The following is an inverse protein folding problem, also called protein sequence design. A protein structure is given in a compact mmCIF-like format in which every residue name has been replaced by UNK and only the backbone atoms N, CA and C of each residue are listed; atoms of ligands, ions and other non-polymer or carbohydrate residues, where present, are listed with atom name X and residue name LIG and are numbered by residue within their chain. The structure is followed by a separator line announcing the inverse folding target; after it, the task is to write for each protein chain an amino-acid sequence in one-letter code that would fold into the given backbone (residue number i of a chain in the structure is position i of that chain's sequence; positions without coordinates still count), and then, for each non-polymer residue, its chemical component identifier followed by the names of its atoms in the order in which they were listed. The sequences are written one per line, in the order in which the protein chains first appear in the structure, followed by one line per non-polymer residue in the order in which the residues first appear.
data_IF_290186302082
#
_entry.id   IF_290186302082
#
_cell.length_a   1.000
_cell.length_b   1.000
_cell.length_c   1.000
_cell.angle_alpha   90.00
_cell.angle_beta   90.00
_cell.angle_gamma   90.00
#
_symmetry.space_group_name_H-M   'P 1'
#
loop_
_entity.id
_entity.type
_entity.pdbx_description
1 polymer ?
#
# COMPACT_ATOMS: atom_id res chain seq x y z
N UNK A 1 -14.65 -2.18 14.93
CA UNK A 1 -14.26 -3.17 14.41
C UNK A 1 -13.01 -3.68 14.46
N UNK A 2 -12.65 -4.72 14.71
CA UNK A 2 -10.93 -4.74 14.88
C UNK A 2 -10.65 -5.82 13.58
N UNK A 3 -9.93 -5.23 13.19
CA UNK A 3 -8.91 -6.04 11.80
C UNK A 3 -7.77 -6.82 12.40
N UNK A 4 -7.64 -7.60 11.23
CA UNK A 4 -6.48 -9.01 11.05
C UNK A 4 -5.74 -8.45 9.99
N UNK A 5 -4.35 -8.36 9.94
CA UNK A 5 -3.86 -8.28 9.09
C UNK A 5 -2.42 -9.50 8.88
N UNK A 6 -2.63 -10.28 8.14
CA UNK A 6 -1.73 -11.34 8.10
C UNK A 6 -0.35 -10.68 6.96
N UNK A 7 0.97 -11.37 7.47
CA UNK A 7 2.01 -10.71 6.66
C UNK A 7 2.52 -12.72 5.60
N UNK A 8 2.08 -12.72 4.43
CA UNK A 8 2.05 -13.75 3.42
C UNK A 8 3.59 -14.17 3.78
N UNK A 9 4.17 -15.04 4.33
CA UNK A 9 5.72 -15.74 4.63
C UNK A 9 5.81 -15.93 3.10
N UNK A 10 4.60 -16.88 2.14
CA UNK A 10 5.41 -17.87 0.92
C UNK A 10 5.22 -16.23 0.11
N UNK A 11 4.76 -15.32 0.21
CA UNK A 11 4.68 -14.21 -0.90
C UNK A 11 6.38 -13.55 -0.85
N UNK A 12 7.59 -14.52 0.07
CA UNK A 12 8.94 -13.72 0.08
C UNK A 12 9.36 -14.97 -0.97
N UNK A 13 8.82 -16.00 -1.50
CA UNK A 13 9.82 -16.87 -2.07
C UNK A 13 10.13 -16.50 -3.29
N UNK A 14 11.48 -16.49 -3.73
CA UNK A 14 11.81 -16.15 -5.22
C UNK A 14 11.81 -14.88 -5.68
N UNK A 15 11.56 -13.76 -5.18
CA UNK A 15 11.36 -12.64 -5.30
C UNK A 15 12.68 -11.62 -5.79
N UNK A 16 13.30 -11.99 -4.82
CA UNK A 16 14.30 -10.72 -4.62
C UNK A 16 15.98 -10.97 -5.30
N UNK A 17 15.90 -10.94 -6.58
CA UNK A 17 17.39 -10.50 -7.29
C UNK A 17 17.55 -9.37 -7.20
N UNK A 18 18.99 -8.93 -6.85
CA UNK A 18 19.20 -7.48 -6.40
C UNK A 18 18.77 -6.16 -6.44
N UNK A 19 18.19 -6.32 -8.07
CA UNK A 19 17.89 -4.97 -8.27
C UNK A 19 16.49 -4.38 -8.00
N UNK A 20 15.31 -4.90 -7.32
CA UNK A 20 14.49 -4.64 -7.05
C UNK A 20 13.88 -4.93 -5.29
N UNK A 21 14.62 -5.23 -4.62
CA UNK A 21 14.82 -5.56 -3.25
C UNK A 21 14.02 -4.24 -2.72
N UNK A 22 14.83 -3.45 -2.75
CA UNK A 22 14.73 -1.88 -1.86
C UNK A 22 13.26 -1.44 -2.64
N UNK A 23 12.74 -1.49 -3.55
CA UNK A 23 11.61 -1.16 -3.90
C UNK A 23 10.49 -1.55 -3.21
N UNK A 24 10.81 -3.23 -3.43
CA UNK A 24 9.57 -4.43 -2.98
C UNK A 24 9.65 -4.07 -1.15
N UNK A 25 10.62 -3.72 -0.43
CA UNK A 25 10.50 -3.30 0.99
C UNK A 25 9.58 -2.02 1.25
N UNK A 26 10.06 -1.27 0.59
CA UNK A 26 9.94 0.71 0.51
C UNK A 26 8.40 0.13 0.03
N UNK A 27 7.89 -0.37 -0.72
CA UNK A 27 5.93 -0.92 -1.13
C UNK A 27 5.90 -1.35 0.20
N UNK A 28 6.13 -2.87 0.45
CA UNK A 28 5.84 -3.40 2.03
C UNK A 28 5.56 -2.33 2.88
N UNK A 29 6.59 -1.26 3.83
CA UNK A 29 6.59 -0.29 4.66
C UNK A 29 5.53 0.42 4.52
N UNK A 30 5.28 1.10 3.31
CA UNK A 30 4.27 1.93 2.95
C UNK A 30 2.72 1.24 2.81
N UNK A 31 2.51 0.28 2.29
CA UNK A 31 1.34 -1.19 2.55
C UNK A 31 0.86 -0.75 4.27
N UNK A 32 2.10 -1.22 5.16
CA UNK A 32 2.11 -1.50 6.66
C UNK A 32 1.37 0.15 7.06
N UNK A 33 2.40 1.52 7.20
CA UNK A 33 1.96 2.34 7.23
C UNK A 33 0.52 2.95 6.90
N UNK A 34 -0.12 2.35 5.41
CA UNK A 34 -1.45 2.82 5.19
C UNK A 34 -2.72 2.38 6.37
N UNK A 35 -2.11 1.20 6.88
CA UNK A 35 -2.86 0.68 7.84
C UNK A 35 -2.89 1.44 9.08
N UNK A 36 -1.94 2.35 9.93
CA UNK A 36 -1.80 2.65 10.62
C UNK A 36 -2.25 3.66 11.04
N UNK A 37 -3.21 4.60 9.68
CA UNK A 37 -3.64 5.72 9.71
C UNK A 37 -5.02 5.49 9.90
N UNK A 38 -5.71 4.36 9.60
CA UNK A 38 -6.90 4.13 9.88
C UNK A 38 -7.49 3.95 11.17
N UNK A 39 -8.45 4.77 11.54
CA UNK A 39 -8.65 5.06 12.91
C UNK A 39 -9.41 3.29 13.46
N UNK A 40 -9.26 1.65 13.41
CA UNK A 40 -9.58 1.00 13.42
C UNK A 40 -8.46 0.11 14.24
N UNK A 41 -8.84 -1.01 15.69
CA UNK A 41 -7.85 -1.74 15.93
C UNK A 41 -7.59 -2.56 15.33
N UNK A 42 -6.26 -2.85 15.04
CA UNK A 42 -5.16 -3.57 14.16
C UNK A 42 -4.41 -4.35 14.71
N UNK A 43 -4.60 -5.66 14.49
CA UNK A 43 -3.75 -6.72 14.84
C UNK A 43 -2.92 -7.43 13.57
N UNK A 44 -1.71 -7.43 13.76
CA UNK A 44 -0.46 -7.67 12.83
C UNK A 44 0.03 -8.96 12.95
N UNK A 45 -0.41 -10.11 12.08
CA UNK A 45 0.16 -11.45 12.39
C UNK A 45 0.91 -12.03 11.15
N UNK A 46 2.08 -12.31 12.01
CA UNK A 46 3.47 -13.17 11.01
C UNK A 46 3.28 -14.77 11.40
N UNK A 47 4.17 -15.30 10.75
CA UNK A 47 4.52 -16.76 10.69
C UNK A 47 6.17 -16.70 11.49
N UNK A 48 5.87 -17.50 12.36
CA UNK A 48 6.97 -18.26 12.82
C UNK A 48 8.33 -18.83 12.04
N UNK A 49 8.05 -19.14 10.65
CA UNK A 49 8.59 -19.80 9.66
C UNK A 49 8.74 -18.23 8.45
N UNK A 50 8.45 -17.46 8.81
CA UNK A 50 9.22 -15.99 7.83
C UNK A 50 10.35 -16.16 7.85
N UNK A 51 11.22 -16.37 8.85
CA UNK A 51 12.89 -16.38 8.63
C UNK A 51 13.40 -18.06 8.28
N UNK A 52 12.70 -18.81 8.73
CA UNK A 52 13.54 -20.12 8.26
C UNK A 52 13.20 -20.55 7.03
N UNK A 53 12.30 -20.65 6.13
CA UNK A 53 12.19 -21.03 4.88
C UNK A 53 13.53 -20.09 4.39
N UNK A 54 13.50 -20.88 3.16
CA UNK A 54 14.52 -20.55 1.70
C UNK A 54 13.57 -18.76 1.00
N UNK A 55 12.52 -18.50 1.81
CA UNK A 55 12.04 -17.56 1.39
C UNK A 55 12.73 -15.91 1.38
N UNK A 56 13.44 -16.02 2.47
CA UNK A 56 14.81 -15.15 2.00
C UNK A 56 16.01 -15.69 1.47
N UNK A 57 15.74 -16.37 0.47
CA UNK A 57 16.70 -16.62 -0.80
C UNK A 57 18.36 -15.39 -0.39
N UNK A 58 19.11 -15.55 0.59
CA UNK A 58 20.04 -15.44 -0.19
C UNK A 58 21.04 -14.61 0.90
N UNK A 59 22.60 -14.63 0.39
CA UNK A 59 23.45 -13.42 1.23
C UNK A 59 23.14 -11.93 0.61
N UNK A 60 21.82 -11.67 -0.02
CA UNK A 60 21.67 -10.51 -0.76
C UNK A 60 20.82 -9.89 -0.42
N UNK A 61 20.00 -10.51 0.58
CA UNK A 61 19.01 -9.67 1.59
C UNK A 61 19.40 -8.73 2.26
N UNK A 62 20.19 -9.22 3.37
CA UNK A 62 21.60 -8.83 3.56
C UNK A 62 22.41 -7.68 3.22
N UNK A 63 22.89 -8.02 2.31
CA UNK A 63 23.66 -7.13 1.74
C UNK A 63 23.26 -6.44 0.95
N UNK A 64 21.88 -6.26 0.04
CA UNK A 64 21.07 -5.24 -0.06
C UNK A 64 20.85 -4.22 0.49
N UNK A 65 19.68 -4.83 2.00
CA UNK A 65 20.04 -4.10 3.07
C UNK A 65 20.62 -3.57 4.14
N UNK A 66 22.38 -3.68 3.82
CA UNK A 66 23.31 -3.13 4.71
C UNK A 66 23.37 -2.08 4.35
N UNK A 67 23.60 -2.12 2.75
CA UNK A 67 23.84 -0.64 2.27
C UNK A 67 22.72 0.48 2.71
N UNK A 68 21.78 -0.44 3.19
CA UNK A 68 20.53 1.51 3.77
C UNK A 68 20.16 0.17 4.52
N UNK A 69 20.39 1.38 6.32
CA UNK A 69 20.74 0.75 7.04
C UNK A 69 19.62 0.81 8.12
N UNK A 70 18.55 2.46 7.46
CA UNK A 70 17.51 2.91 7.82
C UNK A 70 16.47 1.96 7.20
N UNK A 71 16.43 1.46 5.99
CA UNK A 71 15.23 0.62 5.42
C UNK A 71 15.38 -0.68 6.35
N UNK A 72 16.62 -1.10 6.30
CA UNK A 72 16.74 -2.70 7.00
C UNK A 72 15.93 -2.12 8.44
N UNK A 73 16.45 -1.07 9.56
CA UNK A 73 15.69 -1.33 10.67
C UNK A 73 14.08 -0.68 10.31
N UNK A 74 13.71 -0.21 9.30
CA UNK A 74 12.15 -0.12 9.56
C UNK A 74 11.34 -1.46 8.62
N UNK A 75 12.01 -2.21 8.18
CA UNK A 75 11.46 -3.63 7.66
C UNK A 75 11.66 -4.72 9.12
N UNK A 76 12.36 -4.34 10.05
CA UNK A 76 12.43 -5.51 10.73
C UNK A 76 11.95 -4.81 11.88
N UNK A 77 11.45 -3.57 12.44
CA UNK A 77 10.92 -2.75 13.43
C UNK A 77 9.14 -3.68 12.56
N UNK A 78 8.79 -3.17 11.75
CA UNK A 78 7.11 -3.83 11.15
C UNK A 78 7.20 -5.30 11.10
N UNK A 79 8.27 -6.20 11.39
CA UNK A 79 7.94 -7.57 11.49
C UNK A 79 8.13 -7.98 13.14
N UNK A 80 8.82 -7.56 13.69
CA UNK A 80 8.82 -7.41 15.47
C UNK A 80 7.77 -6.87 15.98
N UNK A 81 6.62 -5.51 15.44
CA UNK A 81 5.59 -5.55 15.85
C UNK A 81 4.35 -6.48 15.90
N UNK A 82 4.92 -7.16 14.51
CA UNK A 82 3.26 -8.60 14.74
C UNK A 82 3.56 -9.72 15.25
N UNK A 83 2.53 -10.27 15.36
CA UNK A 83 2.29 -10.77 16.56
C UNK A 83 2.50 -12.58 15.83
N UNK A 84 2.65 -13.38 16.71
CA UNK A 84 3.09 -14.60 15.93
C UNK A 84 1.65 -15.58 15.65
N UNK A 85 1.16 -15.75 15.00
CA UNK A 85 -0.58 -16.23 14.89
C UNK A 85 0.03 -17.65 15.18
N UNK A 86 0.92 -18.22 15.19
CA UNK A 86 1.11 -19.72 15.79
C UNK A 86 0.78 -19.78 17.04
N UNK A 87 0.73 -18.97 17.97
CA UNK A 87 0.33 -18.68 19.18
C UNK A 87 -1.35 -18.70 19.49
N UNK A 88 -1.74 -18.49 18.49
CA UNK A 88 -3.27 -18.30 18.86
C UNK A 88 -4.00 -19.28 17.41
N UNK A 89 -2.75 -19.91 16.99
CA UNK A 89 -3.67 -20.76 15.77
C UNK A 89 -5.05 -21.46 15.48
N UNK A 90 -5.59 -21.12 14.59
CA UNK A 90 -7.02 -21.82 14.58
C UNK A 90 -6.93 -23.11 13.69
N UNK A 91 -6.58 -22.76 12.53
CA UNK A 91 -6.31 -24.02 11.66
C UNK A 91 -5.59 -25.41 12.34
N UNK A 92 -6.65 -26.53 11.95
CA UNK A 92 -5.93 -27.82 11.96
C UNK A 92 -4.73 -28.18 10.77
N UNK A 93 -4.12 -28.77 12.18
CA UNK A 93 -2.52 -29.19 10.51
C UNK A 93 -2.83 -30.28 10.01
N UNK A 94 -3.75 -31.05 10.30
CA UNK A 94 -4.15 -32.32 9.85
C UNK A 94 -5.16 -31.93 8.10
N UNK A 95 -5.78 -30.94 8.54
CA UNK A 95 -6.59 -30.59 7.39
C UNK A 95 -5.95 -30.14 5.62
N UNK A 96 -6.50 -30.23 4.66
CA UNK A 96 -5.85 -30.03 3.34
C UNK A 96 -5.55 -28.39 3.27
N UNK A 97 -5.35 -27.89 2.70
CA UNK A 97 -5.43 -26.40 2.27
C UNK A 97 -4.96 -26.32 0.94
N UNK A 98 -5.31 -25.84 0.00
CA UNK A 98 -4.77 -25.69 -1.23
C UNK A 98 -5.13 -24.24 -2.54
N UNK A 99 -3.89 -23.63 -2.95
CA UNK A 99 -4.46 -23.03 -3.92
C UNK A 99 -3.62 -23.46 -4.94
N UNK A 100 -4.21 -23.37 -6.37
CA UNK A 100 -3.71 -23.52 -7.71
C UNK A 100 -2.13 -24.87 -7.61
N UNK A 101 -3.31 -26.37 -6.78
CA UNK A 101 -2.37 -27.15 -6.84
C UNK A 101 -0.96 -27.12 -5.28
N UNK A 102 -1.01 -25.95 -5.41
CA UNK A 102 -0.10 -25.91 -4.02
C UNK A 102 -0.54 -26.43 -2.71
N UNK A 103 0.19 -27.27 -1.96
CA UNK A 103 -0.27 -27.10 -0.17
C UNK A 103 0.42 -26.12 0.33
N UNK A 104 -1.09 -25.77 1.16
CA UNK A 104 -0.84 -24.51 2.35
C UNK A 104 -1.05 -24.74 3.68
N UNK A 105 -1.20 -25.99 3.97
CA UNK A 105 -1.63 -26.68 5.66
C UNK A 105 -0.24 -26.25 6.34
N UNK A 106 0.00 -25.48 7.51
CA UNK A 106 0.50 -24.37 8.30
C UNK A 106 1.11 -22.86 7.97
N UNK A 107 0.20 -22.75 7.14
CA UNK A 107 0.85 -21.06 6.34
C UNK A 107 -0.21 -20.06 6.20
N UNK A 108 -0.13 -19.31 7.13
CA UNK A 108 -0.73 -17.90 7.16
C UNK A 108 -2.48 -17.82 6.35
N UNK A 109 -1.92 -18.27 4.70
CA UNK A 109 -3.11 -18.54 4.06
C UNK A 109 -4.10 -19.82 4.84
N UNK A 110 -3.46 -20.84 4.97
CA UNK A 110 -4.44 -21.51 5.77
C UNK A 110 -4.79 -21.31 6.69
N UNK A 111 -4.17 -20.33 7.61
CA UNK A 111 -4.92 -19.65 9.23
C UNK A 111 -6.08 -18.53 8.57
N UNK A 112 -5.82 -17.77 7.91
CA UNK A 112 -7.16 -16.80 7.34
C UNK A 112 -8.29 -17.74 6.89
N UNK A 113 -8.13 -18.34 5.90
CA UNK A 113 -9.00 -19.25 5.54
C UNK A 113 -9.78 -20.11 6.44
N UNK A 114 -9.94 -20.55 7.85
CA UNK A 114 -10.12 -21.26 8.95
C UNK A 114 -10.64 -19.83 9.80
N UNK A 115 -10.35 -18.73 10.08
CA UNK A 115 -10.87 -18.27 10.71
C UNK A 115 -11.99 -17.18 9.98
N UNK A 116 -12.07 -17.14 8.95
CA UNK A 116 -12.97 -16.56 8.18
C UNK A 116 -13.95 -17.66 7.81
N UNK A 117 -14.11 -18.90 7.83
CA UNK A 117 -15.00 -19.67 7.95
C UNK A 117 -15.99 -19.72 9.33
N UNK A 118 -15.08 -19.90 10.49
CA UNK A 118 -15.53 -19.62 11.53
C UNK A 118 -16.35 -17.99 12.11
N UNK A 119 -15.59 -16.81 11.28
CA UNK A 119 -16.09 -15.66 11.17
C UNK A 119 -16.04 -14.80 9.72
N UNK A 120 -17.22 -14.88 9.41
CA UNK A 120 -17.58 -14.29 7.89
C UNK A 120 -17.87 -12.90 7.69
N UNK A 121 -17.57 -12.33 9.27
CA UNK A 121 -17.77 -10.75 8.99
C UNK A 121 -16.20 -10.73 9.13
N UNK A 122 -15.53 -11.09 9.21
CA UNK A 122 -13.94 -10.76 9.73
C UNK A 122 -13.01 -10.18 9.07
N UNK A 123 -12.85 -8.87 9.25
CA UNK A 123 -12.17 -7.98 8.24
C UNK A 123 -10.54 -8.50 8.48
N UNK A 124 -10.01 -9.42 7.42
CA UNK A 124 -9.15 -9.59 7.33
C UNK A 124 -8.52 -9.60 5.64
N UNK A 125 -7.25 -9.11 5.98
CA UNK A 125 -6.13 -9.03 4.30
C UNK A 125 -5.24 -9.42 4.93
N UNK A 126 -4.68 -10.54 3.46
CA UNK A 126 -3.30 -11.13 3.23
C UNK A 126 -2.26 -9.91 2.57
N UNK A 127 -1.27 -9.62 3.19
CA UNK A 127 -0.41 -8.90 2.47
C UNK A 127 0.52 -9.52 1.69
N UNK A 128 0.79 -9.29 0.66
CA UNK A 128 1.81 -10.08 0.09
C UNK A 128 3.14 -9.03 -0.72
N UNK A 129 4.74 -9.29 -0.50
CA UNK A 129 5.56 -8.52 -1.68
C UNK A 129 4.92 -8.65 -3.28
N UNK A 130 5.33 -7.20 -3.39
CA UNK A 130 5.04 -7.08 -4.68
C UNK A 130 5.32 -7.84 -6.27
N UNK A 131 6.20 -8.50 -6.13
CA UNK A 131 6.58 -9.62 -6.93
C UNK A 131 6.41 -10.92 -6.71
N UNK A 132 5.30 -11.01 -5.73
CA UNK A 132 5.07 -12.61 -5.91
C UNK A 132 4.24 -13.32 -6.86
N UNK A 133 4.04 -14.32 -6.84
CA UNK A 133 2.94 -15.19 -7.51
C UNK A 133 1.50 -14.96 -6.76
N UNK A 134 1.57 -13.95 -5.43
CA UNK A 134 0.06 -14.06 -5.08
C UNK A 134 -0.43 -12.17 -5.38
N UNK A 135 1.09 -11.09 -5.76
CA UNK A 135 0.84 -10.04 -6.21
C UNK A 135 0.17 -9.94 -7.47
N UNK A 136 -0.20 -10.73 -8.33
CA UNK A 136 -1.08 -10.43 -9.39
C UNK A 136 -2.83 -10.57 -9.20
N UNK A 137 -3.06 -11.01 -7.85
CA UNK A 137 -4.54 -11.08 -7.43
C UNK A 137 -5.09 -10.15 -6.45
N UNK A 138 -5.82 -9.83 -6.48
CA UNK A 138 -6.55 -9.35 -5.21
C UNK A 138 -7.43 -10.31 -4.61
N UNK A 139 -7.87 -10.86 -4.71
CA UNK A 139 -8.25 -12.32 -4.11
C UNK A 139 -8.17 -13.68 -4.75
N UNK A 140 -7.73 -14.59 -3.64
CA UNK A 140 -7.39 -16.39 -3.89
C UNK A 140 -8.69 -16.65 -3.54
N UNK A 141 -9.13 -17.93 -4.07
CA UNK A 141 -9.73 -18.81 -3.65
C UNK A 141 -9.50 -20.27 -3.10
N UNK A 142 -9.13 -20.41 -1.63
CA UNK A 142 -8.27 -21.49 -1.07
C UNK A 142 -9.37 -22.94 -0.89
N UNK A 143 -8.91 -23.90 -1.07
CA UNK A 143 -9.59 -24.78 -1.15
C UNK A 143 -9.24 -25.40 0.02
N UNK A 144 -10.68 -26.33 0.94
CA UNK A 144 -10.26 -27.20 2.37
C UNK A 144 -11.10 -27.90 1.71
N UNK A 145 -9.80 -29.45 2.17
CA UNK A 145 -10.47 -30.53 1.98
C UNK A 145 -10.72 -31.22 0.47
N UNK A 146 -10.51 -30.40 -0.40
CA UNK A 146 -11.21 -30.30 -1.71
C UNK A 146 -12.94 -30.86 -1.57
N UNK A 147 -13.18 -30.32 -0.52
CA UNK A 147 -14.83 -29.87 -0.17
C UNK A 147 -15.54 -28.51 -0.51
N UNK A 148 -14.56 -27.58 0.22
CA UNK A 148 -15.39 -26.36 0.32
C UNK A 148 -14.23 -25.18 -0.37
N UNK A 149 -15.03 -24.02 -0.54
CA UNK A 149 -13.83 -23.10 -1.07
C UNK A 149 -14.13 -21.85 0.06
N UNK A 150 -12.87 -21.26 0.51
CA UNK A 150 -12.59 -19.67 1.03
C UNK A 150 -12.19 -18.78 0.48
N UNK A 151 -12.99 -17.50 0.26
CA UNK A 151 -12.06 -16.09 -0.48
C UNK A 151 -11.40 -15.36 0.39
N UNK A 152 -10.40 -15.70 -0.05
CA UNK A 152 -9.04 -14.85 0.80
C UNK A 152 -8.36 -13.07 -0.48
N UNK A 153 -8.89 -12.18 0.37
CA UNK A 153 -8.61 -11.18 0.17
C UNK A 153 -6.85 -10.73 0.22
N UNK A 154 -6.66 -9.81 -1.04
CA UNK A 154 -5.01 -9.97 -1.11
C UNK A 154 -4.94 -8.09 -0.98
N UNK A 155 -3.82 -7.47 -0.30
CA UNK A 155 -2.94 -6.30 -0.73
C UNK A 155 -1.34 -6.12 -0.99
N UNK A 156 -0.76 -6.01 -1.83
CA UNK A 156 0.67 -5.77 -2.12
C UNK A 156 1.18 -3.97 -2.59
N UNK A 157 0.37 -3.04 -2.57
CA UNK A 157 1.15 -1.96 -2.55
C UNK A 157 -0.31 -1.06 -1.55
N UNK A 158 0.22 0.13 -1.34
CA UNK A 158 -0.77 1.19 -0.63
C UNK A 158 -1.57 1.39 -1.40
N UNK A 159 -2.03 1.41 -2.89
CA UNK A 159 -2.91 1.29 -3.68
C UNK A 159 -3.92 0.04 -3.71
N UNK A 160 -3.61 -0.58 -3.58
CA UNK A 160 -4.38 -1.99 -3.38
C UNK A 160 -5.02 -2.41 -1.94
N UNK A 161 -4.10 -1.58 -0.85
CA UNK A 161 -4.50 -1.76 0.04
C UNK A 161 -5.90 -0.50 0.59
N UNK A 162 -5.77 0.58 -0.04
CA UNK A 162 -6.79 1.54 -0.29
C UNK A 162 -7.85 1.12 -0.73
N UNK A 163 -7.90 0.64 -1.74
CA UNK A 163 -9.07 -0.03 -2.58
C UNK A 163 -9.53 -0.96 -1.26
N UNK A 164 -8.86 -2.08 -0.81
CA UNK A 164 -9.91 -2.98 -0.22
C UNK A 164 -10.25 -2.52 1.53
N UNK A 165 -9.50 -1.34 1.91
CA UNK A 165 -10.26 -0.51 3.09
C UNK A 165 -11.45 0.27 3.00
N UNK A 166 -11.46 0.25 1.33
CA UNK A 166 -12.90 1.20 0.88
C UNK A 166 -13.93 0.23 0.44
N UNK A 167 -13.59 -1.45 0.39
CA UNK A 167 -14.86 -2.30 0.16
C UNK A 167 -15.26 -3.18 1.69
N UNK A 168 -14.71 -2.14 2.39
CA UNK A 168 -14.71 -2.73 4.00
C UNK A 168 -15.63 -1.98 4.52
N UNK A 169 -15.53 -0.80 3.86
CA UNK A 169 -16.23 0.55 4.21
C UNK A 169 -15.17 1.46 5.50
N UNK A 170 -13.87 1.32 5.74
CA UNK A 170 -13.49 1.65 6.49
C UNK A 170 -12.44 2.86 6.26
N UNK A 171 -12.71 2.97 5.47
CA UNK A 171 -12.04 4.66 4.78
C UNK A 171 -13.46 4.89 3.64
N UNK A 172 -13.95 6.52 3.81
CA UNK A 172 -14.43 6.99 2.95
C UNK A 172 -14.61 6.33 1.45
N UNK A 173 -15.80 6.51 0.78
CA UNK A 173 -15.91 6.14 -0.68
C UNK A 173 -15.69 7.14 -1.57
N UNK A 174 -15.80 6.99 -2.67
CA UNK A 174 -14.96 8.24 -3.95
C UNK A 174 -15.77 9.12 -3.94
N UNK A 175 -16.90 9.09 -3.57
CA UNK A 175 -17.91 10.70 -3.56
C UNK A 175 -17.54 11.61 -2.45
N UNK A 176 -17.00 11.03 -1.74
CA UNK A 176 -16.32 12.09 -0.44
C UNK A 176 -15.53 11.89 0.57
N UNK A 177 -14.55 12.93 0.61
CA UNK A 177 -13.39 12.63 1.20
C UNK A 177 -13.69 13.16 2.68
N UNK A 178 -12.97 11.97 3.76
CA UNK A 178 -13.27 12.12 5.43
C UNK A 178 -12.38 12.96 5.65
N UNK A 179 -12.61 14.41 5.86
CA UNK A 179 -11.93 15.28 6.79
C UNK A 179 -10.63 14.82 7.54
N UNK A 180 -11.63 13.50 8.72
CA UNK A 180 -11.19 13.18 9.65
C UNK A 180 -10.23 12.15 9.41
N UNK A 181 -9.87 11.85 8.01
CA UNK A 181 -8.95 10.47 7.89
C UNK A 181 -7.29 11.10 7.75
N UNK A 182 -6.48 9.89 8.22
CA UNK A 182 -5.17 10.24 7.98
C UNK A 182 -4.67 9.91 6.63
N UNK A 183 -5.76 9.35 6.01
CA UNK A 183 -5.21 9.35 4.43
C UNK A 183 -5.21 10.13 3.64
N UNK A 184 -4.13 10.80 2.75
CA UNK A 184 -4.51 11.91 1.98
C UNK A 184 -5.83 11.10 0.65
N UNK A 185 -6.56 12.23 0.32
CA UNK A 185 -7.22 12.22 -0.70
C UNK A 185 -6.91 11.50 -2.13
N UNK A 186 -7.67 10.38 -2.69
CA UNK A 186 -7.54 10.28 -3.77
C UNK A 186 -7.34 10.88 -4.73
N UNK A 187 -7.15 11.14 -5.87
CA UNK A 187 -7.64 12.55 -6.97
C UNK A 187 -8.56 12.40 -7.45
N UNK A 188 -9.97 11.70 -6.92
CA UNK A 188 -11.12 11.82 -7.68
C UNK A 188 -11.81 12.03 -6.33
N UNK A 189 -11.22 12.26 -5.43
CA UNK A 189 -12.01 13.11 -3.88
C UNK A 189 -11.78 14.07 -4.02
N UNK A 190 -11.00 14.89 -5.07
CA UNK A 190 -10.61 16.52 -4.99
C UNK A 190 -11.33 16.78 -6.11
N UNK A 191 -10.80 18.12 -6.45
CA UNK A 191 -11.19 19.41 -7.36
C UNK A 191 -10.46 18.58 -8.94
N UNK A 192 -9.04 17.95 -8.53
CA UNK A 192 -8.55 17.16 -9.47
C UNK A 192 -9.24 16.16 -10.36
N UNK A 193 -10.26 15.71 -9.81
CA UNK A 193 -11.73 14.39 -10.49
C UNK A 193 -12.23 15.33 -12.01
N UNK A 194 -12.42 17.06 -11.77
CA UNK A 194 -13.47 17.40 -11.96
C UNK A 194 -12.68 17.84 -13.73
N UNK A 195 -13.77 18.85 -14.39
CA UNK A 195 -13.89 19.02 -15.62
C UNK A 195 -12.80 19.84 -15.72
N UNK A 196 -12.46 20.70 -15.13
CA UNK A 196 -11.20 22.00 -15.22
C UNK A 196 -9.89 21.57 -15.02
N UNK A 197 -9.56 20.12 -15.25
CA UNK A 197 -8.50 19.84 -15.22
C UNK A 197 -8.12 18.61 -16.45
N UNK A 198 -6.56 18.77 -16.66
CA UNK A 198 -6.59 17.37 -17.71
C UNK A 198 -5.21 16.48 -17.01
N UNK A 199 -5.25 15.42 -17.70
CA UNK A 199 -4.84 14.35 -17.19
C UNK A 199 -3.27 14.48 -17.89
N UNK A 200 -1.76 14.69 -17.11
CA UNK A 200 -1.05 14.93 -17.12
C UNK A 200 0.34 13.35 -17.29
N UNK A 201 1.12 13.47 -17.82
CA UNK A 201 2.29 12.20 -17.29
C UNK A 201 3.11 12.51 -16.10
N UNK A 202 3.50 14.32 -15.98
CA UNK A 202 3.84 14.17 -14.68
C UNK A 202 3.48 13.49 -13.44
N UNK A 203 4.90 13.39 -12.48
CA UNK A 203 4.39 13.16 -10.94
C UNK A 203 5.25 13.65 -9.51
N UNK A 204 4.01 14.19 -8.80
CA UNK A 204 5.02 14.69 -7.60
C UNK A 204 5.08 13.39 -6.45
N UNK A 205 5.91 13.23 -5.90
CA UNK A 205 6.23 12.14 -5.31
C UNK A 205 5.45 11.05 -5.01
N UNK A 206 5.06 10.35 -6.75
CA UNK A 206 4.60 9.11 -7.29
C UNK A 206 3.49 9.26 -7.80
N UNK A 207 2.43 10.43 -6.98
CA UNK A 207 0.88 11.18 -7.36
C UNK A 207 0.84 11.89 -8.96
N UNK A 208 -0.27 11.37 -9.56
CA UNK A 208 -0.14 12.34 -10.83
C UNK A 208 -0.36 13.62 -10.60
N UNK A 209 0.06 14.62 -11.52
CA UNK A 209 0.06 16.33 -11.46
C UNK A 209 -1.12 16.21 -12.72
N UNK A 210 -1.89 17.13 -12.43
CA UNK A 210 -3.01 17.56 -13.37
C UNK A 210 -2.75 18.92 -14.18
N UNK A 211 -2.95 19.40 -15.07
CA UNK A 211 -2.94 20.79 -15.66
C UNK A 211 -4.51 21.43 -15.45
N UNK A 212 -4.31 22.68 -14.83
CA UNK A 212 -5.85 23.30 -14.74
C UNK A 212 -6.01 23.67 -15.83
N UNK A 213 -6.88 23.77 -16.71
CA UNK A 213 -7.36 24.01 -18.16
C UNK A 213 -6.72 25.67 -18.11
N UNK A 214 -6.31 26.15 -19.57
CA UNK A 214 -5.99 27.28 -19.65
C UNK A 214 -4.92 28.10 -18.54
N UNK A 215 -4.18 27.05 -18.17
CA UNK A 215 -3.18 27.61 -17.09
C UNK A 215 -2.40 26.87 -17.48
N UNK A 216 -0.98 27.19 -16.91
CA UNK A 216 0.43 26.46 -16.54
C UNK A 216 0.73 25.86 -15.48
N UNK A 217 -0.35 25.37 -14.68
CA UNK A 217 -0.40 25.06 -13.11
C UNK A 217 -0.62 23.68 -13.37
N UNK A 218 0.38 22.79 -12.82
CA UNK A 218 0.49 21.67 -12.92
C UNK A 218 0.09 21.27 -10.63
N UNK A 219 -1.36 20.07 -10.90
CA UNK A 219 -1.49 20.46 -9.48
C UNK A 219 -1.52 19.16 -8.86
N UNK A 220 -1.49 18.36 -8.10
CA UNK A 220 -0.98 17.53 -7.58
C UNK A 220 -1.52 17.46 -6.06
N UNK A 221 -2.12 16.26 -5.58
CA UNK A 221 -2.55 15.83 -4.37
C UNK A 221 -1.04 15.41 -3.21
N UNK A 222 -0.91 16.32 -2.49
CA UNK A 222 0.26 16.43 -1.30
C UNK A 222 0.36 15.05 -0.74
N UNK A 223 1.51 14.10 -1.51
CA UNK A 223 1.46 12.69 -0.32
C UNK A 223 2.07 12.80 0.34
N UNK A 224 2.42 13.32 1.29
CA UNK A 224 3.43 14.04 2.58
C UNK A 224 2.77 13.09 3.24
N UNK A 225 3.44 12.33 4.26
CA UNK A 225 2.54 11.43 5.76
C UNK A 225 2.48 12.58 7.07
N UNK A 226 2.24 14.09 6.47
CA UNK A 226 2.36 15.00 7.38
C UNK A 226 0.53 15.59 7.67
N UNK A 227 -0.14 14.84 6.67
CA UNK A 227 -1.88 14.72 7.46
C UNK A 227 -2.20 14.59 8.40
N UNK A 228 -1.67 14.78 9.64
CA UNK A 228 -1.73 13.76 10.88
C UNK A 228 -2.95 15.35 11.57
N UNK A 229 -2.24 16.68 11.20
CA UNK A 229 -3.06 17.78 11.64
C UNK A 229 -3.88 18.86 10.79
N UNK A 230 -3.76 18.65 9.59
CA UNK A 230 -3.92 19.48 8.78
C UNK A 230 -5.05 19.59 7.68
N UNK A 231 -5.79 20.00 7.25
CA UNK A 231 -6.79 19.89 5.78
C UNK A 231 -5.81 19.52 4.45
N UNK A 232 -6.22 18.20 3.98
CA UNK A 232 -5.48 17.77 2.89
C UNK A 232 -5.35 19.26 1.72
N UNK A 233 -3.99 19.42 1.59
CA UNK A 233 -3.84 20.07 0.37
C UNK A 233 -3.23 19.53 -1.04
N UNK A 234 -3.56 20.60 -1.56
CA UNK A 234 -2.83 20.23 -3.52
C UNK A 234 -1.25 21.16 -3.43
N UNK A 235 -0.81 20.41 -3.83
CA UNK A 235 0.38 21.23 -4.01
C UNK A 235 0.72 21.65 -5.60
N UNK A 236 1.00 22.89 -6.07
CA UNK A 236 0.75 23.61 -7.15
C UNK A 236 2.44 23.93 -7.57
N UNK A 237 2.78 23.85 -9.06
CA UNK A 237 3.90 23.85 -9.46
C UNK A 237 3.78 24.44 -10.82
N UNK A 238 4.52 25.23 -11.22
CA UNK A 238 4.33 26.49 -12.58
C UNK A 238 5.09 24.95 -13.79
N UNK A 239 4.35 25.07 -14.76
CA UNK A 239 4.46 24.11 -15.86
C UNK A 239 5.87 24.27 -16.41
N UNK A 240 6.16 25.58 -16.31
CA UNK A 240 7.46 26.51 -17.43
C UNK A 240 8.53 26.07 -16.83
N UNK A 241 8.25 26.19 -15.57
CA UNK A 241 10.06 25.40 -14.51
C UNK A 241 10.10 24.76 -13.52
N UNK A 242 9.15 23.99 -13.57
CA UNK A 242 8.60 23.04 -12.44
C UNK A 242 8.63 23.62 -11.03
N UNK A 243 8.60 24.84 -10.53
CA UNK A 243 8.93 25.38 -9.23
C UNK A 243 7.33 25.32 -8.26
N UNK A 244 7.46 25.09 -7.69
CA UNK A 244 6.18 25.04 -6.74
C UNK A 244 6.11 26.73 -6.32
N UNK A 245 4.55 27.00 -6.26
CA UNK A 245 4.16 28.31 -6.77
C UNK A 245 3.10 28.13 -5.43
N UNK A 246 2.58 27.27 -4.57
CA UNK A 246 1.86 27.75 -3.42
C UNK A 246 1.04 26.00 -3.52
N UNK A 247 -0.10 26.78 -2.59
CA UNK A 247 -1.12 25.14 -2.62
C UNK A 247 -2.42 25.57 -2.51
N UNK A 248 -3.07 24.82 -2.31
CA UNK A 248 -4.77 24.83 -2.38
C UNK A 248 -5.49 23.99 -1.19
N UNK A 249 -6.55 24.09 -0.76
CA UNK A 249 -7.75 22.96 -0.23
C UNK A 249 -7.77 22.35 -1.47
N UNK A 250 -7.98 20.73 -0.86
CA UNK A 250 -8.47 19.66 -1.59
C UNK A 250 -9.45 19.76 -2.56
N UNK A 251 -10.84 20.73 -2.00
CA UNK A 251 -11.90 20.66 -2.45
C UNK A 251 -12.13 22.23 -3.27
N UNK A 252 -11.20 23.20 -3.59
CA UNK A 252 -10.84 24.14 -3.85
C UNK A 252 -9.89 24.74 -5.26
N UNK A 253 -10.41 25.04 -6.50
CA UNK A 253 -9.57 25.33 -7.18
C UNK A 253 -9.30 26.85 -7.01
N UNK A 254 -7.76 27.05 -5.80
CA UNK A 254 -7.89 28.63 -5.04
C UNK A 254 -6.26 28.41 -4.58
N UNK A 255 -5.27 28.89 -5.23
CA UNK A 255 -3.89 28.96 -5.47
C UNK A 255 -3.72 30.22 -4.30
N UNK A 256 -3.24 29.28 -3.30
CA UNK A 256 -2.62 30.31 -1.88
C UNK A 256 -1.13 30.44 -1.97
N UNK A 257 -0.75 31.49 -2.89
CA UNK A 257 0.73 31.37 -3.05
C UNK A 257 1.65 32.21 -1.52
N UNK A 258 1.12 32.32 -0.60
CA UNK A 258 1.89 32.52 0.76
C UNK A 258 2.74 31.38 1.10
N UNK A 259 1.71 30.35 0.69
CA UNK A 259 2.27 28.90 1.20
C UNK A 259 3.65 28.01 0.16
N UNK A 260 3.89 28.96 -0.83
CA UNK A 260 5.38 28.27 -1.71
C UNK A 260 6.35 28.10 -0.78
N UNK A 261 6.54 27.17 -1.22
CA UNK A 261 8.22 26.55 -0.57
C UNK A 261 9.08 26.76 -1.86
N UNK A 262 10.07 27.76 -1.66
CA UNK A 262 11.18 28.40 -1.87
C UNK A 262 12.07 27.12 -2.69
N UNK A 263 12.44 26.65 -3.97
CA UNK A 263 13.17 25.47 -4.94
C UNK A 263 12.30 24.27 -4.61
N UNK A 264 11.50 24.10 -4.13
CA UNK A 264 10.75 22.90 -4.28
C UNK A 264 9.94 22.63 -5.79
N UNK A 265 10.55 21.96 -6.26
CA UNK A 265 10.14 21.36 -7.73
C UNK A 265 9.58 20.13 -8.42
N UNK A 266 8.75 20.07 -9.10
CA UNK A 266 8.25 18.91 -9.76
C UNK A 266 9.17 18.49 -10.95
N UNK A 267 9.42 17.53 -11.40
CA UNK A 267 10.28 17.09 -12.51
C UNK A 267 9.73 16.93 -13.64
N UNK A 268 9.62 18.32 -14.10
CA UNK A 268 9.24 18.26 -15.94
C UNK A 268 9.94 18.28 -17.10
N UNK A 269 11.15 17.61 -16.68
CA UNK A 269 11.97 17.19 -17.53
C UNK A 269 11.32 16.25 -18.73
N UNK A 270 10.73 16.91 -19.82
CA UNK A 270 10.62 16.31 -21.26
C UNK A 270 12.21 15.49 -21.62
N UNK A 271 12.05 14.21 -21.34
CA UNK A 271 12.83 13.56 -22.16
C UNK A 271 12.93 14.06 -23.94
N UNK A 272 14.00 15.11 -24.17
CA UNK A 272 13.97 15.46 -25.48
C UNK A 272 14.55 14.35 -26.05
N UNK A 273 14.71 14.00 -27.23
CA UNK A 273 15.12 12.07 -27.70
C UNK A 273 16.56 13.10 -28.39
N UNK A 274 17.51 13.09 -27.56
CA UNK A 274 18.70 13.29 -28.81
C UNK A 274 18.34 12.81 -29.95
N UNK A 275 18.35 13.44 -31.05
CA UNK A 275 18.93 12.77 -31.96
C UNK A 275 20.56 12.43 -32.30
#
# INVERSE_FOLDING_TARGET
MSMQVFINEKSLEGQFNSDNIENGIKTFIATLATLEKVKSQLTTYKSNIFFNEQAISGIHLNASLSNNGDLLRGFLNNLKSAETWEKSQVHDSETIYSWNKNFLTGTSVAEIAERKILDDELNCVLINFTNSTYSQNLQITVEKDQVGTVDIELSHSEATMISWLRTKSLIANHDAYDETSRIAPIDDQTVLGGAEFEITTYKNKGRRAYRLIGTRQLWAVDASEGHLFGKPHIEIFSEIDGLHIGTSIYNEINLDTSKKVNLRRININRHYPID
#
